data_IF_560277196725
#
_entry.id   IF_560277196725
#
_cell.length_a   1.000
_cell.length_b   1.000
_cell.length_c   1.000
_cell.angle_alpha   90.00
_cell.angle_beta   90.00
_cell.angle_gamma   90.00
#
_symmetry.space_group_name_H-M   'P 1'
#
loop_
_entity.id
_entity.type
_entity.pdbx_description
1 polymer ?
#
# COMPACT_ATOMS: atom_id res chain seq x y z
N UNK A 1 3.61 -14.78 8.60
CA UNK A 1 3.90 -13.35 7.97
C UNK A 1 2.60 -12.87 9.13
N UNK A 2 2.94 -11.95 9.69
CA UNK A 2 1.82 -11.04 10.87
C UNK A 2 1.33 -9.98 9.66
N UNK A 3 0.39 -9.55 9.30
CA UNK A 3 -0.69 -8.84 9.28
C UNK A 3 -0.95 -7.89 10.18
N UNK A 4 -0.73 -6.61 9.51
CA UNK A 4 -1.07 -5.13 10.48
C UNK A 4 -2.37 -4.34 9.84
N UNK A 5 -3.07 -3.82 10.68
CA UNK A 5 -3.86 -2.67 10.45
C UNK A 5 -4.05 -1.75 11.22
N UNK A 6 -3.39 -0.63 10.42
CA UNK A 6 -3.24 0.77 10.88
C UNK A 6 -4.47 1.96 10.77
N UNK A 7 -5.31 2.58 11.92
CA UNK A 7 -5.63 3.34 12.32
C UNK A 7 -5.37 4.71 12.49
N UNK A 8 -5.35 5.62 11.58
CA UNK A 8 -4.87 7.34 12.10
C UNK A 8 -5.41 7.92 12.81
N UNK A 9 -4.96 7.34 14.33
CA UNK A 9 -5.24 8.56 15.72
C UNK A 9 -5.01 10.01 14.91
N UNK A 10 -6.13 11.09 14.44
CA UNK A 10 -6.33 11.98 14.72
C UNK A 10 -6.63 13.01 13.58
N UNK A 11 -7.79 13.19 13.78
CA UNK A 11 -8.34 14.66 12.99
C UNK A 11 -8.18 13.92 10.93
N UNK A 12 -9.26 13.36 10.46
CA UNK A 12 -8.86 14.04 8.75
C UNK A 12 -7.80 14.13 8.47
N UNK A 13 -6.72 13.58 8.45
CA UNK A 13 -5.47 13.70 7.72
C UNK A 13 -5.36 12.48 6.62
N UNK A 14 -5.10 13.04 5.51
CA UNK A 14 -4.58 11.77 4.90
C UNK A 14 -3.93 10.85 5.13
N UNK A 15 -3.79 9.33 4.55
CA UNK A 15 -2.72 8.62 4.68
C UNK A 15 -1.55 9.26 5.58
N UNK A 16 -1.08 8.78 6.17
CA UNK A 16 -0.13 9.27 6.88
C UNK A 16 1.25 8.66 5.88
N UNK A 17 1.76 9.60 5.25
CA UNK A 17 2.55 9.29 4.08
C UNK A 17 4.02 9.15 4.54
N UNK A 18 4.19 9.47 6.04
CA UNK A 18 5.34 9.45 6.16
C UNK A 18 5.59 7.61 6.88
N UNK A 19 4.60 7.02 7.29
CA UNK A 19 4.70 5.40 7.79
C UNK A 19 4.75 4.56 7.19
N UNK A 20 4.17 4.79 5.68
CA UNK A 20 4.04 4.54 4.73
C UNK A 20 5.63 4.01 4.05
N UNK A 21 6.25 5.67 4.23
CA UNK A 21 7.55 5.87 3.60
C UNK A 21 8.45 4.97 4.83
N UNK A 22 8.09 4.89 5.82
CA UNK A 22 9.50 4.32 6.61
C UNK A 22 9.13 2.85 6.87
N UNK A 23 8.00 2.13 6.39
CA UNK A 23 7.56 0.55 6.37
C UNK A 23 8.43 0.10 5.41
N UNK A 24 8.33 1.24 3.94
CA UNK A 24 9.05 0.98 2.74
C UNK A 24 10.60 0.43 2.81
N UNK A 25 10.68 1.94 3.55
CA UNK A 25 12.46 2.05 3.60
C UNK A 25 12.80 0.63 4.16
N UNK A 26 11.83 -0.09 5.69
CA UNK A 26 12.49 -0.55 6.59
C UNK A 26 12.65 -2.02 5.45
N UNK A 27 11.64 -2.01 4.70
CA UNK A 27 10.94 -3.69 3.87
C UNK A 27 12.77 -3.00 2.88
N UNK A 28 13.22 -2.84 2.40
CA UNK A 28 13.71 -1.88 1.38
C UNK A 28 15.26 -2.59 2.11
N UNK A 29 15.69 -2.12 3.07
CA UNK A 29 16.74 -2.14 4.03
C UNK A 29 16.90 -3.84 4.43
N UNK A 30 15.79 -4.22 4.22
CA UNK A 30 15.93 -6.01 4.61
C UNK A 30 15.63 -6.55 3.27
N UNK A 31 16.45 -5.89 2.21
CA UNK A 31 16.81 -6.59 0.53
C UNK A 31 15.26 -6.75 0.30
N UNK A 32 13.88 -6.87 0.76
CA UNK A 32 12.82 -7.01 0.23
C UNK A 32 12.11 -5.52 -0.77
N UNK A 33 11.02 -5.82 -1.52
CA UNK A 33 10.34 -5.12 -2.20
C UNK A 33 8.60 -4.59 -2.06
N UNK A 34 8.33 -3.30 -1.85
CA UNK A 34 6.78 -3.16 -1.51
C UNK A 34 6.03 -2.43 -3.05
N UNK A 35 4.93 -3.28 -2.51
CA UNK A 35 3.51 -2.28 -3.35
C UNK A 35 2.92 -1.69 -2.16
N UNK A 36 2.87 -0.69 -2.82
CA UNK A 36 1.25 0.64 -2.17
C UNK A 36 0.29 1.06 -3.08
N UNK A 37 -0.61 0.78 -2.68
CA UNK A 37 -1.68 0.99 -3.43
C UNK A 37 -2.65 1.91 -2.32
N UNK A 38 -3.29 3.28 -3.20
CA UNK A 38 -4.17 4.23 -2.67
C UNK A 38 -5.25 4.31 -3.96
N UNK A 39 -6.54 5.18 -3.09
CA UNK A 39 -7.51 4.65 -4.03
C UNK A 39 -7.53 5.97 -5.19
N UNK A 40 -6.72 6.90 -5.61
CA UNK A 40 -6.66 7.98 -5.54
C UNK A 40 -5.16 8.82 -5.88
N UNK A 41 -4.94 9.87 -7.22
CA UNK A 41 -3.78 10.04 -7.63
C UNK A 41 -3.12 11.25 -6.39
N UNK A 42 -4.07 11.61 -5.67
CA UNK A 42 -4.04 13.03 -4.65
C UNK A 42 -3.11 11.99 -3.37
N UNK A 43 -3.23 10.76 -3.40
CA UNK A 43 -2.85 10.18 -2.25
C UNK A 43 -1.72 9.61 -3.21
N UNK A 44 -1.83 9.05 -3.99
CA UNK A 44 -0.54 8.98 -4.94
C UNK A 44 0.62 9.90 -4.58
N UNK A 45 0.52 11.07 -5.10
CA UNK A 45 1.44 12.00 -4.62
C UNK A 45 1.98 12.30 -3.29
N UNK A 46 1.17 12.36 -2.49
CA UNK A 46 1.44 12.34 -1.14
C UNK A 46 2.14 11.33 -0.74
N UNK A 47 1.69 10.41 -0.78
CA UNK A 47 3.12 9.25 -1.06
C UNK A 47 4.35 8.99 -1.56
N UNK A 48 4.07 9.33 -2.88
CA UNK A 48 5.26 9.75 -3.56
C UNK A 48 6.35 10.17 -2.98
N UNK A 49 5.70 11.83 -1.96
CA UNK A 49 6.72 12.66 -1.69
C UNK A 49 7.27 11.76 0.13
N UNK A 50 6.39 11.03 0.41
CA UNK A 50 6.94 10.89 1.82
C UNK A 50 8.20 9.40 1.04
N UNK A 51 8.17 8.86 0.34
CA UNK A 51 8.60 7.40 -0.21
C UNK A 51 9.86 8.01 -0.97
N UNK A 52 10.11 9.62 -1.74
CA UNK A 52 10.93 10.48 -1.90
C UNK A 52 11.49 10.85 -0.97
N UNK A 53 11.01 11.35 -0.03
CA UNK A 53 11.82 11.86 1.50
C UNK A 53 12.60 10.82 2.50
N UNK A 54 11.78 9.15 2.28
CA UNK A 54 12.79 8.30 3.09
C UNK A 54 13.87 7.63 2.43
N UNK A 55 13.89 7.19 0.73
CA UNK A 55 14.31 6.12 0.40
C UNK A 55 15.61 7.36 -0.54
N UNK A 56 15.04 8.55 -0.76
CA UNK A 56 15.96 9.36 -1.80
C UNK A 56 15.16 9.23 -3.12
N UNK A 57 15.50 10.00 -4.14
CA UNK A 57 14.80 10.17 -5.67
C UNK A 57 15.16 9.30 -6.51
N UNK A 58 14.25 8.41 -7.26
CA UNK A 58 14.37 7.44 -8.54
C UNK A 58 14.57 5.67 -7.44
N UNK A 59 14.22 5.84 -6.41
CA UNK A 59 14.03 4.45 -5.45
C UNK A 59 12.84 3.95 -5.72
N UNK A 60 12.09 4.51 -6.24
CA UNK A 60 10.07 3.90 -6.15
C UNK A 60 9.57 4.79 -7.60
N UNK A 61 8.81 3.94 -8.17
CA UNK A 61 7.90 4.29 -9.54
C UNK A 61 6.54 4.29 -9.09
N UNK A 62 6.24 5.02 -9.75
CA UNK A 62 4.08 5.58 -9.85
C UNK A 62 4.05 4.65 -10.77
N UNK A 63 2.63 4.28 -10.49
CA UNK A 63 1.87 3.39 -12.01
C UNK A 63 0.35 3.63 -11.51
N UNK A 64 0.50 4.83 -12.24
CA UNK A 64 -0.99 5.48 -12.67
C UNK A 64 -1.30 5.45 -13.74
N UNK A 65 -2.66 5.55 -14.30
CA UNK A 65 -3.34 5.83 -15.45
C UNK A 65 -3.06 7.27 -15.96
N UNK A 66 -2.70 7.96 -15.31
CA UNK A 66 -2.69 9.52 -16.18
C UNK A 66 -1.07 10.19 -16.42
N UNK A 67 0.01 8.94 -16.32
CA UNK A 67 1.16 9.16 -16.50
C UNK A 67 1.14 8.95 -17.92
N UNK A 68 0.31 8.59 -18.98
CA UNK A 68 0.30 8.11 -20.04
C UNK A 68 0.82 6.72 -20.42
N UNK A 69 1.02 5.98 -21.47
CA UNK A 69 1.16 4.92 -21.73
C UNK A 69 2.58 4.69 -22.06
N UNK A 70 3.29 5.27 -22.43
CA UNK A 70 4.93 4.57 -22.72
C UNK A 70 5.85 5.31 -20.61
N UNK A 71 5.43 6.44 -20.63
CA UNK A 71 6.36 6.48 -18.96
C UNK A 71 5.66 4.65 -18.27
N UNK A 72 4.13 4.74 -17.92
CA UNK A 72 4.01 3.85 -17.16
C UNK A 72 4.48 2.27 -18.00
N UNK A 73 4.81 1.99 -19.32
CA UNK A 73 5.49 0.75 -19.55
C UNK A 73 6.86 0.82 -19.01
N UNK A 74 7.37 2.32 -19.15
CA UNK A 74 8.91 2.07 -19.02
C UNK A 74 9.26 2.54 -17.29
N UNK A 75 7.84 2.70 -16.10
CA UNK A 75 7.67 2.21 -15.18
C UNK A 75 7.78 0.94 -14.64
N UNK A 76 6.63 0.41 -15.30
CA UNK A 76 6.35 -1.18 -14.99
C UNK A 76 7.92 -2.23 -15.77
N UNK A 77 8.67 -2.10 -16.79
CA UNK A 77 9.89 -2.77 -16.72
C UNK A 77 10.88 -2.48 -16.13
N UNK A 78 11.14 -0.98 -15.52
CA UNK A 78 11.84 -0.97 -14.43
C UNK A 78 11.57 -1.17 -13.17
N UNK A 79 10.18 -2.12 -12.54
CA UNK A 79 10.58 -2.71 -11.62
C UNK A 79 10.48 -4.46 -12.29
N UNK A 80 9.77 -5.08 -13.52
CA UNK A 80 10.46 -6.32 -13.49
C UNK A 80 11.49 -6.61 -14.17
N UNK A 81 12.85 -5.62 -14.05
CA UNK A 81 13.83 -6.10 -14.63
C UNK A 81 14.47 -5.84 -12.85
N UNK A 82 14.06 -5.64 -11.81
CA UNK A 82 14.46 -5.75 -10.22
C UNK A 82 15.39 -4.18 -10.55
N UNK A 83 15.15 -3.20 -11.21
CA UNK A 83 15.99 -1.94 -11.16
C UNK A 83 15.77 -0.89 -9.78
N UNK A 84 14.05 -0.94 -9.86
CA UNK A 84 12.87 -0.64 -8.66
C UNK A 84 12.55 -1.38 -8.02
N UNK A 85 12.40 -1.41 -6.31
CA UNK A 85 11.78 -2.35 -5.74
C UNK A 85 10.55 -2.21 -5.09
N UNK A 86 10.58 -0.93 -4.96
CA UNK A 86 9.06 0.30 -4.43
C UNK A 86 8.10 0.54 -6.11
N UNK A 87 7.05 0.12 -5.60
CA UNK A 87 6.22 0.92 -6.15
C UNK A 87 4.57 1.41 -5.73
N UNK A 88 4.23 2.79 -5.69
CA UNK A 88 3.18 3.29 -5.60
C UNK A 88 2.05 3.67 -6.72
N UNK A 89 1.02 3.21 -6.55
CA UNK A 89 -0.08 3.92 -7.39
C UNK A 89 -1.52 3.35 -7.57
N UNK A 90 -2.12 3.53 -8.45
CA UNK A 90 -3.66 2.95 -8.02
C UNK A 90 -4.12 1.31 -8.46
N UNK A 91 -5.16 1.05 -8.40
CA UNK A 91 -5.86 -0.30 -8.44
C UNK A 91 -4.62 -1.19 -9.44
N UNK A 92 -4.49 -0.69 -10.47
CA UNK A 92 -3.13 -1.58 -11.41
C UNK A 92 -2.24 -1.15 -10.55
N UNK A 93 -1.15 -1.00 -10.05
CA UNK A 93 -0.36 -1.44 -9.04
C UNK A 93 -0.22 -2.40 -8.44
N UNK A 94 -1.45 -2.49 -7.72
CA UNK A 94 -1.44 -3.90 -7.12
C UNK A 94 -0.95 -5.25 -8.01
N UNK A 95 -0.73 -5.36 -9.35
CA UNK A 95 -0.03 -6.50 -10.11
C UNK A 95 1.01 -6.09 -10.32
N UNK A 96 1.64 -4.99 -9.98
CA UNK A 96 3.17 -4.61 -10.59
C UNK A 96 4.22 -5.61 -9.98
N UNK A 97 5.11 -6.14 -11.04
CA UNK A 97 6.02 -7.26 -10.50
C UNK A 97 7.24 -7.21 -10.03
N UNK A 98 7.04 -7.13 -8.34
CA UNK A 98 7.99 -6.27 -7.97
C UNK A 98 8.61 -7.76 -7.58
N UNK A 99 10.14 -7.49 -7.24
CA UNK A 99 10.80 -8.86 -6.85
C UNK A 99 11.19 -8.88 -5.13
N UNK A 100 11.15 -10.27 -4.90
CA UNK A 100 11.57 -10.03 -3.26
C UNK A 100 10.34 -9.43 -2.54
N UNK A 101 9.02 -9.57 -3.05
CA UNK A 101 7.65 -8.99 -2.25
C UNK A 101 7.99 -9.00 -0.56
N UNK A 102 8.12 -7.84 -0.15
CA UNK A 102 8.30 -8.24 1.62
C UNK A 102 7.09 -7.24 2.27
N UNK A 103 6.28 -6.54 1.53
CA UNK A 103 5.33 -5.76 1.74
C UNK A 103 4.25 -5.17 0.64
N UNK A 104 3.51 -5.48 1.19
CA UNK A 104 2.30 -5.08 0.43
C UNK A 104 1.04 -4.60 1.09
N UNK A 105 0.91 -3.08 0.58
CA UNK A 105 -0.07 -1.91 1.73
C UNK A 105 -0.91 -1.41 0.80
N UNK A 106 -2.00 -1.13 1.43
CA UNK A 106 -3.67 -0.93 1.19
C UNK A 106 -3.99 0.35 1.82
N UNK A 107 -4.57 1.63 1.15
CA UNK A 107 -5.18 2.60 1.95
C UNK A 107 -6.25 2.71 1.62
N UNK A 108 -7.33 2.71 2.51
CA UNK A 108 -8.76 2.78 3.08
C UNK A 108 -9.29 1.75 2.02
N UNK A 109 -9.31 0.75 2.60
CA UNK A 109 -9.54 -0.54 1.77
C UNK A 109 -11.11 -0.81 0.89
N UNK A 110 -11.78 0.42 2.01
CA UNK A 110 -13.57 0.06 2.08
C UNK A 110 -13.98 1.05 0.66
N UNK A 111 -12.88 1.97 -0.09
CA UNK A 111 -13.00 2.90 -1.43
C UNK A 111 -13.69 2.24 -2.54
N UNK A 112 -14.53 2.55 -2.97
CA UNK A 112 -15.41 2.06 -4.17
C UNK A 112 -13.82 1.85 -5.28
N UNK A 113 -12.85 3.12 -5.72
CA UNK A 113 -11.96 3.19 -6.56
C UNK A 113 -11.16 2.39 -6.39
N UNK A 114 -10.84 1.10 -5.61
CA UNK A 114 -10.15 -0.07 -5.55
C UNK A 114 -10.84 -1.21 -5.85
N UNK A 115 -12.49 -0.68 -6.30
CA UNK A 115 -12.92 -2.46 -6.82
C UNK A 115 -12.52 -1.71 -8.31
N UNK A 116 -12.58 -2.83 -8.86
CA UNK A 116 -12.40 -2.93 -10.31
C UNK A 116 -13.78 -2.64 -11.10
N UNK A 117 -14.36 -2.32 -12.00
CA UNK A 117 -15.61 -1.86 -12.45
C UNK A 117 -16.10 -2.87 -13.36
N UNK A 118 -15.14 -3.69 -13.97
CA UNK A 118 -15.31 -4.34 -15.42
C UNK A 118 -14.99 -5.94 -14.75
N UNK A 119 -15.32 -6.81 -15.22
CA UNK A 119 -14.97 -8.28 -15.17
C UNK A 119 -13.58 -8.35 -15.53
N UNK A 120 -12.85 -8.99 -14.43
CA UNK A 120 -13.54 -10.05 -13.38
C UNK A 120 -13.83 -9.11 -11.77
N UNK A 121 -13.52 -8.17 -12.24
CA UNK A 121 -14.47 -7.43 -10.60
C UNK A 121 -13.56 -7.73 -9.39
N UNK A 122 -12.75 -7.44 -9.45
CA UNK A 122 -11.25 -8.21 -8.37
C UNK A 122 -11.21 -6.46 -7.81
N UNK A 123 -11.13 -6.86 -6.64
CA UNK A 123 -10.85 -5.68 -5.10
C UNK A 123 -9.14 -5.41 -5.04
N UNK A 124 -8.51 -5.14 -4.90
CA UNK A 124 -7.66 -4.66 -4.46
C UNK A 124 -7.11 -5.37 -3.65
N UNK A 125 -7.77 -4.94 -2.35
CA UNK A 125 -7.51 -5.44 -1.15
C UNK A 125 -7.42 -7.29 -1.06
N UNK A 126 -8.29 -7.77 -2.18
CA UNK A 126 -8.29 -9.36 -2.24
C UNK A 126 -7.01 -9.48 -2.69
N UNK A 127 -6.74 -8.59 -4.13
CA UNK A 127 -5.59 -9.85 -5.17
C UNK A 127 -4.32 -8.98 -3.85
N UNK A 128 -4.07 -8.01 -3.19
CA UNK A 128 -3.59 -8.08 -1.98
C UNK A 128 -2.72 -8.85 -1.13
N UNK A 129 -4.01 -9.54 -0.40
CA UNK A 129 -4.06 -10.32 0.53
C UNK A 129 -3.75 -11.85 0.10
N UNK A 130 -4.15 -12.23 -1.71
CA UNK A 130 -3.61 -13.04 -1.87
C UNK A 130 -1.75 -13.26 -2.53
N UNK A 131 -1.57 -12.21 -2.92
CA UNK A 131 -0.35 -12.22 -3.18
C UNK A 131 0.55 -12.16 -1.93
N UNK A 132 0.51 -11.39 -0.63
CA UNK A 132 0.71 -11.81 0.40
C UNK A 132 1.02 -12.66 0.77
N UNK A 133 0.19 -13.79 1.18
CA UNK A 133 0.00 -15.09 1.11
C UNK A 133 0.84 -16.19 -0.21
N UNK A 134 1.05 -15.92 -1.17
CA UNK A 134 1.83 -16.55 -1.57
C UNK A 134 3.06 -16.24 -2.03
N UNK A 135 3.54 -15.02 -0.91
CA UNK A 135 4.93 -14.47 -1.20
C UNK A 135 5.46 -14.69 0.39
N UNK A 136 4.71 -14.98 1.10
CA UNK A 136 5.15 -14.37 3.31
C UNK A 136 5.66 -12.81 2.97
N UNK A 137 4.70 -12.03 2.11
CA UNK A 137 5.22 -10.72 2.53
C UNK A 137 3.96 -10.14 3.20
N UNK A 138 4.19 -8.67 3.86
CA UNK A 138 3.53 -8.72 5.33
C UNK A 138 2.33 -7.64 4.30
N UNK A 139 1.55 -7.82 5.22
CA UNK A 139 -0.16 -6.85 4.51
C UNK A 139 -0.12 -5.84 5.30
N UNK A 140 -0.10 -4.76 5.13
CA UNK A 140 -0.43 -3.55 6.22
C UNK A 140 -1.71 -2.55 5.15
N UNK A 141 -2.78 -2.80 5.87
CA UNK A 141 -4.35 -2.20 5.88
C UNK A 141 -4.44 -1.08 6.33
N UNK A 142 -4.19 0.12 5.82
CA UNK A 142 -4.92 1.58 6.62
C UNK A 142 -5.62 2.42 6.46
N UNK A 143 -6.86 3.22 7.26
CA UNK A 143 -7.95 3.94 6.55
C UNK A 143 -8.32 4.54 7.99
N UNK A 144 -9.52 6.04 7.69
CA UNK A 144 -9.97 6.01 8.54
C UNK A 144 -11.29 5.13 9.04
N UNK A 145 -11.36 3.89 8.91
CA UNK A 145 -12.51 3.40 9.25
C UNK A 145 -12.51 2.00 8.46
N UNK A 146 -12.27 0.51 9.51
CA UNK A 146 -12.06 -0.65 9.13
C UNK A 146 -13.64 -0.73 8.03
N UNK A 147 -13.28 -1.76 7.24
CA UNK A 147 -14.01 -2.20 6.11
C UNK A 147 -14.85 -2.99 6.87
N UNK A 148 -15.82 -4.16 6.21
CA UNK A 148 -16.33 -5.47 7.13
C UNK A 148 -14.88 -6.21 6.90
N UNK A 149 -14.59 -6.62 5.50
CA UNK A 149 -13.45 -7.04 5.31
C UNK A 149 -12.55 -7.67 6.07
N UNK A 150 -11.73 -6.21 6.74
CA UNK A 150 -10.42 -5.78 7.55
C UNK A 150 -10.91 -6.49 8.99
N UNK A 151 -12.51 -6.12 8.89
CA UNK A 151 -12.76 -6.29 10.47
C UNK A 151 -12.85 -7.91 10.90
N UNK A 152 -13.69 -8.36 9.94
CA UNK A 152 -13.43 -10.05 9.62
C UNK A 152 -12.33 -10.71 9.67
N UNK A 153 -10.87 -9.95 9.25
CA UNK A 153 -10.12 -10.37 9.17
C UNK A 153 -9.18 -10.11 10.53
N UNK A 154 -9.77 -9.33 11.38
CA UNK A 154 -8.77 -8.94 12.79
C UNK A 154 -9.72 -9.86 13.65
N UNK A 155 -10.94 -9.92 13.75
CA UNK A 155 -11.72 -11.30 14.44
C UNK A 155 -11.17 -12.34 14.60
N UNK A 156 -11.28 -12.89 13.12
CA UNK A 156 -10.60 -13.64 12.71
C UNK A 156 -8.76 -14.41 13.45
N UNK A 157 -8.27 -12.76 13.84
CA UNK A 157 -7.12 -13.48 14.24
C UNK A 157 -5.92 -13.32 12.95
N UNK A 158 -6.21 -12.63 11.54
CA UNK A 158 -5.69 -12.73 10.61
C UNK A 158 -4.63 -11.20 10.68
N UNK A 159 -5.55 -10.78 11.01
CA UNK A 159 -4.72 -9.34 11.08
C UNK A 159 -4.51 -8.73 11.90
N UNK A 160 -3.84 -8.36 13.02
CA UNK A 160 -3.41 -7.70 14.11
C UNK A 160 -3.72 -6.30 14.44
N UNK A 161 -4.63 -5.63 15.08
CA UNK A 161 -5.06 -4.17 14.83
C UNK A 161 -3.64 -3.10 15.68
N UNK A 162 -3.34 -2.67 14.69
CA UNK A 162 -2.33 -1.54 15.45
C UNK A 162 -2.90 -0.04 15.76
N UNK A 163 -3.84 -0.07 16.98
CA UNK A 163 -4.03 1.59 17.09
C UNK A 163 -3.44 2.11 17.71
N UNK A 164 -3.75 3.73 17.73
CA UNK A 164 -3.46 4.57 18.49
C UNK A 164 -4.11 4.00 20.32
N UNK A 165 -2.99 4.50 21.12
CA UNK A 165 -3.31 4.38 22.80
C UNK A 165 -4.42 5.09 23.09
N UNK A 166 -5.14 5.06 24.13
CA UNK A 166 -6.46 5.35 24.37
C UNK A 166 -6.17 7.10 25.26
N UNK A 167 -5.04 7.28 25.54
CA UNK A 167 -4.17 8.42 26.17
C UNK A 167 -3.88 9.42 24.71
N UNK A 168 -3.52 8.75 23.43
CA UNK A 168 -3.36 9.71 22.16
C UNK A 168 -4.68 10.21 21.43
N UNK A 169 -5.75 8.74 22.20
CA UNK A 169 -7.03 9.08 21.24
C UNK A 169 -8.18 10.27 21.66
N UNK A 170 -7.47 10.48 23.14
CA UNK A 170 -7.94 11.71 24.39
C UNK A 170 -7.55 12.76 24.13
N UNK A 171 -5.96 13.20 23.25
CA UNK A 171 -5.46 14.20 23.10
C UNK A 171 -5.60 14.62 22.22
N UNK A 172 -6.95 14.00 21.31
CA UNK A 172 -6.69 14.69 19.45
C UNK A 172 -8.31 15.38 19.65
#
# INVERSE_FOLDING_TARGET
ARWCWATPAARLRPPCPGRWGVAAAATVAGGGGSVLVVPDRRDVGRVDAALTAALGPGRHVRLTADQGPQARYTAWLKVLRGHVKVVIGTRAAAFAPVHDLGLVACWDDGDDLLAEPRAPYHHVGVVLTLRAAATGAALLSGGFGRSLRVQVDVEAGALVPVDADAATLRST
#
